data_IF_878628500645
#
_entry.id   IF_878628500645
#
_cell.length_a   1.000
_cell.length_b   1.000
_cell.length_c   1.000
_cell.angle_alpha   90.00
_cell.angle_beta   90.00
_cell.angle_gamma   90.00
#
_symmetry.space_group_name_H-M   'P 1'
#
loop_
_entity.id
_entity.type
_entity.pdbx_description
1 polymer ?
#
# COMPACT_ATOMS: atom_id res chain seq x y z
N UNK A 1 -30.93 -73.79 -30.31
CA UNK A 1 -30.15 -72.84 -28.94
C UNK A 1 -29.24 -72.71 -28.86
N UNK A 2 -28.40 -71.47 -29.28
CA UNK A 2 -26.88 -71.09 -28.60
C UNK A 2 -26.87 -70.46 -27.79
N UNK A 3 -26.64 -70.24 -26.83
CA UNK A 3 -26.69 -69.34 -25.46
C UNK A 3 -24.87 -68.88 -25.80
N UNK A 4 -24.95 -67.74 -26.46
CA UNK A 4 -23.31 -67.03 -26.59
C UNK A 4 -22.82 -66.47 -25.26
N UNK A 5 -21.77 -67.19 -24.71
CA UNK A 5 -20.90 -67.08 -23.53
C UNK A 5 -20.05 -65.76 -23.67
N UNK A 6 -20.63 -64.04 -23.06
CA UNK A 6 -19.57 -63.67 -23.65
C UNK A 6 -18.55 -63.23 -22.51
N UNK A 7 -17.39 -63.58 -22.81
CA UNK A 7 -16.16 -63.80 -22.08
C UNK A 7 -15.78 -62.53 -21.69
N UNK A 8 -16.44 -61.97 -20.42
CA UNK A 8 -15.72 -60.51 -20.10
C UNK A 8 -14.11 -60.21 -19.85
N UNK A 9 -13.07 -60.33 -21.21
CA UNK A 9 -11.96 -59.77 -20.89
C UNK A 9 -11.57 -59.36 -19.97
N UNK A 10 -10.32 -59.93 -18.97
CA UNK A 10 -9.87 -58.43 -18.09
C UNK A 10 -9.27 -57.26 -18.23
N UNK A 11 -8.83 -57.63 -19.26
CA UNK A 11 -8.11 -56.48 -20.13
C UNK A 11 -9.16 -54.90 -20.54
N UNK A 12 -10.17 -54.71 -20.14
CA UNK A 12 -11.28 -53.62 -20.44
C UNK A 12 -11.53 -53.39 -19.08
N UNK A 13 -11.29 -54.04 -18.15
CA UNK A 13 -11.57 -53.72 -17.07
C UNK A 13 -10.17 -52.82 -16.52
N UNK A 14 -8.98 -53.51 -16.34
CA UNK A 14 -8.10 -52.91 -16.48
C UNK A 14 -7.38 -51.80 -16.94
N UNK A 15 -7.90 -51.76 -18.33
CA UNK A 15 -7.82 -50.22 -19.14
C UNK A 15 -8.59 -49.22 -18.33
N UNK A 16 -9.71 -49.88 -18.24
CA UNK A 16 -10.90 -48.55 -17.40
C UNK A 16 -10.23 -48.14 -16.08
N UNK A 17 -9.70 -48.89 -15.30
CA UNK A 17 -9.25 -48.20 -13.77
C UNK A 17 -7.71 -47.61 -14.34
N UNK A 18 -7.27 -47.81 -15.15
CA UNK A 18 -5.87 -47.11 -15.79
C UNK A 18 -6.01 -45.60 -16.01
N UNK A 19 -7.22 -45.67 -17.22
CA UNK A 19 -7.84 -43.99 -17.58
C UNK A 19 -8.57 -43.52 -15.90
N UNK A 20 -9.05 -44.09 -15.12
CA UNK A 20 -9.63 -43.43 -14.01
C UNK A 20 -8.74 -42.93 -12.91
N UNK A 21 -7.40 -43.48 -13.17
CA UNK A 21 -6.39 -43.38 -11.98
C UNK A 21 -5.85 -42.19 -13.07
N UNK A 22 -5.70 -42.12 -13.92
CA UNK A 22 -5.04 -41.26 -14.67
C UNK A 22 -6.22 -39.70 -15.02
N UNK A 23 -7.22 -40.05 -15.27
CA UNK A 23 -8.37 -39.07 -14.90
C UNK A 23 -7.87 -38.10 -13.82
N UNK A 24 -7.73 -39.31 -12.89
CA UNK A 24 -7.86 -38.67 -10.97
C UNK A 24 -6.01 -37.72 -11.09
N UNK A 25 -4.63 -38.22 -11.90
CA UNK A 25 -3.81 -37.55 -11.43
C UNK A 25 -4.19 -35.81 -12.23
N UNK A 26 -4.83 -35.93 -13.35
CA UNK A 26 -4.79 -34.87 -14.13
C UNK A 26 -5.49 -33.91 -13.61
N UNK A 27 -7.04 -34.25 -12.64
CA UNK A 27 -7.24 -33.14 -11.98
C UNK A 27 -7.02 -32.55 -10.70
N UNK A 28 -5.26 -33.29 -10.22
CA UNK A 28 -4.84 -32.90 -9.03
C UNK A 28 -3.82 -32.18 -9.48
N UNK A 29 -3.50 -32.31 -10.94
CA UNK A 29 -2.10 -31.46 -12.13
C UNK A 29 -3.19 -30.16 -11.78
N UNK A 30 -3.86 -29.95 -12.43
CA UNK A 30 -5.02 -29.17 -12.68
C UNK A 30 -4.97 -27.94 -11.67
N UNK A 31 -5.36 -28.68 -10.20
CA UNK A 31 -5.61 -27.69 -9.13
C UNK A 31 -4.51 -27.55 -8.57
N UNK A 32 -3.08 -28.19 -8.74
CA UNK A 32 -1.84 -27.98 -8.71
C UNK A 32 -1.31 -26.42 -9.64
N UNK A 33 -2.01 -26.66 -10.60
CA UNK A 33 -1.48 -25.33 -11.62
C UNK A 33 -2.33 -23.89 -11.20
N UNK A 34 -3.81 -24.62 -10.87
CA UNK A 34 -4.92 -22.92 -11.15
C UNK A 34 -4.97 -23.01 -9.51
N UNK A 35 -4.96 -23.53 -8.63
CA UNK A 35 -4.84 -23.11 -6.77
C UNK A 35 -4.02 -22.76 -6.21
N UNK A 36 -4.90 -21.53 -5.74
CA UNK A 36 -4.36 -20.59 -4.82
C UNK A 36 -3.03 -20.60 -4.79
N UNK A 37 -1.91 -21.77 -4.45
CA UNK A 37 -0.83 -22.31 -4.18
C UNK A 37 -0.37 -22.66 -5.19
N UNK A 38 -1.15 -22.21 -6.27
CA UNK A 38 -0.18 -22.83 -7.68
C UNK A 38 1.11 -21.72 -8.26
N UNK A 39 1.57 -22.22 -8.90
CA UNK A 39 3.49 -21.90 -9.55
C UNK A 39 3.38 -19.99 -9.86
N UNK A 40 2.02 -19.49 -10.61
CA UNK A 40 1.50 -18.54 -11.03
C UNK A 40 1.63 -17.44 -10.14
N UNK A 41 0.53 -17.76 -8.92
CA UNK A 41 0.28 -16.56 -8.01
C UNK A 41 1.97 -16.54 -7.52
N UNK A 42 2.66 -17.23 -7.38
CA UNK A 42 4.31 -16.60 -6.78
C UNK A 42 4.85 -15.98 -7.55
N UNK A 43 4.70 -15.91 -8.49
CA UNK A 43 5.46 -15.34 -9.53
C UNK A 43 4.89 -13.75 -9.58
N UNK A 44 3.01 -13.93 -10.08
CA UNK A 44 2.37 -12.67 -9.69
C UNK A 44 3.26 -11.84 -8.44
N UNK A 45 2.93 -12.33 -7.53
CA UNK A 45 3.72 -12.18 -5.91
C UNK A 45 4.84 -11.35 -6.06
N UNK A 46 5.69 -12.00 -6.76
CA UNK A 46 6.94 -11.73 -6.58
C UNK A 46 7.06 -10.29 -7.81
N UNK A 47 5.84 -9.94 -8.59
CA UNK A 47 6.12 -9.04 -9.47
C UNK A 47 5.48 -7.79 -8.46
N UNK A 48 4.26 -7.79 -8.38
CA UNK A 48 3.95 -7.05 -7.20
C UNK A 48 4.72 -6.28 -6.73
N UNK A 49 5.70 -7.10 -5.69
CA UNK A 49 6.34 -7.10 -4.47
C UNK A 49 7.24 -5.92 -5.26
N UNK A 50 7.91 -6.39 -6.58
CA UNK A 50 8.89 -5.67 -7.05
C UNK A 50 8.08 -4.44 -7.82
N UNK A 51 7.16 -4.06 -8.52
CA UNK A 51 6.94 -2.82 -8.18
C UNK A 51 6.36 -1.73 -7.71
N UNK A 52 5.50 -2.27 -6.16
CA UNK A 52 5.49 -1.66 -5.50
C UNK A 52 6.68 -0.83 -4.49
N UNK A 53 7.79 -1.84 -4.41
CA UNK A 53 9.14 -1.25 -4.09
C UNK A 53 9.81 -0.27 -5.05
N UNK A 54 9.69 -0.24 -6.37
CA UNK A 54 9.88 0.70 -7.17
C UNK A 54 9.19 2.05 -6.99
N UNK A 55 7.95 1.92 -6.99
CA UNK A 55 7.16 3.11 -6.59
C UNK A 55 7.50 3.93 -5.15
N UNK A 56 8.06 2.99 -4.20
CA UNK A 56 7.90 3.61 -3.40
C UNK A 56 9.50 4.37 -3.25
N UNK A 57 10.40 3.51 -3.89
CA UNK A 57 12.23 4.18 -4.45
C UNK A 57 11.85 5.52 -4.95
N UNK A 58 11.03 5.83 -6.28
CA UNK A 58 10.69 7.04 -6.51
C UNK A 58 10.26 7.91 -6.23
N UNK A 59 9.17 7.28 -5.33
CA UNK A 59 8.22 8.77 -4.41
C UNK A 59 9.46 9.40 -3.03
N UNK A 60 9.93 8.43 -2.72
CA UNK A 60 11.00 8.21 -1.93
C UNK A 60 12.42 9.58 -2.46
N UNK A 61 12.62 9.48 -3.48
CA UNK A 61 13.04 10.36 -3.98
C UNK A 61 13.11 10.87 -4.86
N UNK A 62 11.90 11.24 -5.14
CA UNK A 62 11.18 12.50 -5.55
C UNK A 62 10.90 13.52 -3.99
N UNK A 63 10.79 12.84 -3.09
CA UNK A 63 10.31 13.95 -1.68
C UNK A 63 11.76 14.33 -1.34
N UNK A 64 12.86 13.36 -1.09
CA UNK A 64 14.11 14.07 -1.18
C UNK A 64 14.52 15.47 -1.88
N UNK A 65 14.32 15.00 -3.30
CA UNK A 65 14.63 16.55 -4.61
C UNK A 65 13.37 17.41 -3.75
N UNK A 66 12.19 17.09 -3.53
CA UNK A 66 11.58 18.31 -3.20
C UNK A 66 12.09 18.96 -1.74
N UNK A 67 12.57 18.26 -0.60
CA UNK A 67 12.88 18.66 0.54
C UNK A 67 14.38 19.20 0.46
N UNK A 68 15.32 19.09 -0.38
CA UNK A 68 16.42 19.79 -1.16
C UNK A 68 16.09 21.17 -1.63
N UNK A 69 14.99 21.02 -2.33
CA UNK A 69 14.67 22.38 -2.64
C UNK A 69 14.14 23.21 -1.94
N UNK A 70 13.45 23.08 -0.86
CA UNK A 70 12.94 23.47 0.25
C UNK A 70 13.71 24.14 1.24
N UNK A 71 14.97 23.36 1.11
CA UNK A 71 16.02 23.74 1.94
C UNK A 71 16.74 24.81 1.48
N UNK A 72 16.95 24.41 -0.08
CA UNK A 72 17.59 25.90 -0.57
C UNK A 72 17.27 27.27 -0.47
N UNK A 73 15.78 27.01 -0.72
CA UNK A 73 14.68 28.38 -0.37
C UNK A 73 14.72 28.52 0.80
N UNK A 74 14.69 27.90 1.47
CA UNK A 74 14.51 28.20 3.15
C UNK A 74 16.25 28.67 3.89
N UNK A 75 16.69 28.49 3.27
CA UNK A 75 18.07 29.21 3.22
C UNK A 75 18.05 30.97 2.89
N UNK A 76 17.27 31.52 2.12
CA UNK A 76 17.29 32.32 2.21
C UNK A 76 16.97 33.12 3.03
N UNK A 77 17.79 33.63 3.97
CA UNK A 77 17.62 33.79 5.27
C UNK A 77 16.56 34.70 6.04
N UNK A 78 16.25 35.54 5.17
CA UNK A 78 14.96 36.91 5.52
C UNK A 78 13.92 36.50 5.88
N UNK A 79 12.97 35.08 5.17
CA UNK A 79 12.23 34.54 5.33
C UNK A 79 11.96 33.60 6.90
N UNK A 80 12.98 32.83 7.57
CA UNK A 80 13.13 32.61 8.68
C UNK A 80 13.38 33.63 9.76
N UNK A 81 13.41 34.41 9.62
CA UNK A 81 13.69 35.67 10.86
C UNK A 81 12.10 36.20 10.74
N UNK A 82 11.48 36.27 9.62
CA UNK A 82 10.03 36.47 9.56
C UNK A 82 9.01 35.74 10.23
N UNK A 83 9.13 34.31 10.27
CA UNK A 83 8.27 33.82 10.95
C UNK A 83 8.99 33.75 12.32
N UNK A 84 9.81 33.71 12.66
CA UNK A 84 10.41 33.84 14.26
C UNK A 84 9.97 34.62 15.16
N UNK A 85 9.67 35.85 13.99
CA UNK A 85 9.15 37.15 14.44
C UNK A 85 7.54 36.85 14.98
N UNK A 86 7.21 36.33 13.56
CA UNK A 86 5.30 36.24 13.80
C UNK A 86 4.92 35.28 14.64
N UNK A 87 5.69 33.81 14.77
CA UNK A 87 4.80 32.80 14.95
C UNK A 87 5.77 32.44 17.05
N UNK A 88 6.88 33.35 17.45
CA UNK A 88 7.14 33.32 18.43
C UNK A 88 7.09 34.49 19.54
N UNK A 89 6.56 35.55 18.98
CA UNK A 89 6.79 37.25 19.08
C UNK A 89 8.21 37.36 19.29
N UNK A 90 9.47 37.04 18.89
CA UNK A 90 10.86 37.55 19.33
C UNK A 90 10.91 38.76 18.56
N UNK A 91 11.37 39.49 19.48
CA UNK A 91 11.58 40.82 19.15
C UNK A 91 13.28 41.34 18.92
N UNK A 92 13.96 41.93 18.15
CA UNK A 92 15.07 42.13 17.49
C UNK A 92 15.80 43.24 19.00
N UNK A 93 17.06 42.80 19.01
CA UNK A 93 17.96 43.57 20.10
C UNK A 93 17.32 44.97 19.96
N UNK A 94 16.46 45.75 21.33
CA UNK A 94 15.61 46.92 20.79
C UNK A 94 14.77 46.85 20.59
N UNK A 95 13.73 46.09 20.54
CA UNK A 95 11.95 46.36 20.40
C UNK A 95 11.31 45.91 21.25
N UNK A 96 10.33 46.45 21.64
CA UNK A 96 10.01 46.27 22.92
C UNK A 96 8.57 45.33 22.17
N UNK A 97 7.70 44.43 22.44
CA UNK A 97 6.53 43.78 22.06
C UNK A 97 5.35 44.24 23.09
N UNK A 98 4.57 45.06 22.35
CA UNK A 98 3.25 45.19 23.11
C UNK A 98 2.40 44.15 23.11
N UNK A 99 1.99 43.34 23.98
CA UNK A 99 0.57 42.56 23.87
C UNK A 99 -0.45 43.09 24.71
N UNK A 100 -1.50 43.65 23.23
CA UNK A 100 -3.02 43.90 24.33
C UNK A 100 -3.60 42.56 24.72
N UNK A 101 -3.54 42.57 26.03
CA UNK A 101 -4.66 41.64 26.42
C UNK A 101 -6.12 42.29 26.93
N UNK A 102 -7.29 42.27 26.14
CA UNK A 102 -8.35 42.42 26.50
C UNK A 102 -8.77 42.40 28.04
N UNK A 103 -9.20 43.65 28.86
CA UNK A 103 -9.82 42.88 29.95
C UNK A 103 -10.97 42.77 30.21
N UNK A 104 -11.28 41.74 31.35
CA UNK A 104 -12.40 40.89 31.05
C UNK A 104 -13.65 41.63 31.48
N UNK A 105 -13.59 42.95 31.55
CA UNK A 105 -14.74 43.89 32.11
C UNK A 105 -15.43 43.98 30.27
N UNK A 106 -15.27 43.78 29.72
CA UNK A 106 -15.55 44.95 28.19
C UNK A 106 -16.94 43.77 27.63
N UNK A 107 -17.04 42.58 28.07
CA UNK A 107 -17.89 41.55 27.10
C UNK A 107 -18.66 41.11 28.27
N UNK A 108 -19.39 41.78 29.42
CA UNK A 108 -19.93 41.40 30.49
C UNK A 108 -21.48 42.56 30.49
N UNK A 109 -21.34 43.65 29.56
CA UNK A 109 -22.37 44.52 29.83
C UNK A 109 -23.48 44.77 28.33
N UNK A 110 -23.50 43.82 27.62
CA UNK A 110 -23.91 43.93 26.33
C UNK A 110 -24.92 42.62 26.31
N UNK A 111 -25.93 41.94 27.41
CA UNK A 111 -26.65 41.34 27.58
C UNK A 111 -27.99 41.68 28.71
N UNK A 112 -27.89 42.53 29.10
CA UNK A 112 -28.82 43.57 29.83
C UNK A 112 -28.81 45.18 29.57
N UNK A 113 -30.00 45.41 28.37
CA UNK A 113 -30.86 46.39 28.63
C UNK A 113 -31.26 46.42 27.17
#
# INVERSE_FOLDING_TARGET
MQKRRIKKTKTTLQFLKTLLWAAGAIVIIYYFIIGDYGVITQLRLAQQEREARAKIEVINQEQKNLNRQIARLMEDTAYQEKIAREKYKLAKKGETIYLMVPRPSDSANHKKK
#
